data_IF_555448247753
#
_entry.id   IF_555448247753
#
_cell.length_a   1.000
_cell.length_b   1.000
_cell.length_c   1.000
_cell.angle_alpha   90.00
_cell.angle_beta   90.00
_cell.angle_gamma   90.00
#
_symmetry.space_group_name_H-M   'P 1'
#
loop_
_entity.id
_entity.type
_entity.pdbx_description
1 polymer ?
#
# COMPACT_ATOMS: atom_id res chain seq x y z
N UNK A 1 53.19 -68.00 15.20
CA UNK A 1 52.60 -66.73 16.80
C UNK A 1 51.77 -65.90 15.89
N UNK A 2 50.50 -65.42 16.43
CA UNK A 2 49.66 -64.78 16.30
C UNK A 2 49.94 -63.61 15.65
N UNK A 3 49.02 -62.94 13.99
CA UNK A 3 48.02 -62.08 14.81
C UNK A 3 47.10 -61.82 13.42
N UNK A 4 45.85 -62.11 13.13
CA UNK A 4 44.58 -61.85 13.04
C UNK A 4 45.07 -60.10 12.78
N UNK A 5 44.18 -59.71 11.29
CA UNK A 5 43.85 -58.38 11.48
C UNK A 5 42.77 -57.96 10.34
N UNK A 6 41.62 -57.96 10.62
CA UNK A 6 40.30 -58.08 9.93
C UNK A 6 40.41 -55.97 9.57
N UNK A 7 40.50 -56.17 8.35
CA UNK A 7 40.23 -54.66 7.79
C UNK A 7 38.92 -54.62 7.64
N UNK A 8 37.81 -53.69 8.33
CA UNK A 8 36.67 -53.33 8.46
C UNK A 8 36.44 -52.20 6.88
N UNK A 9 35.51 -52.66 6.10
CA UNK A 9 35.10 -52.19 4.82
C UNK A 9 34.41 -51.01 5.46
N UNK A 10 34.64 -49.68 5.29
CA UNK A 10 33.75 -48.70 6.19
C UNK A 10 33.13 -47.89 4.75
N UNK A 11 32.27 -48.19 5.14
CA UNK A 11 30.80 -47.68 3.62
C UNK A 11 30.63 -46.07 4.24
N UNK A 12 31.21 -45.25 3.77
CA UNK A 12 30.59 -44.24 4.00
C UNK A 12 29.42 -43.68 2.70
N UNK A 13 28.16 -43.43 3.67
CA UNK A 13 27.15 -43.28 2.76
C UNK A 13 26.90 -41.55 2.96
N UNK A 14 27.09 -41.37 1.74
CA UNK A 14 27.14 -39.68 1.55
C UNK A 14 25.26 -39.14 1.63
N UNK A 15 25.31 -38.58 2.99
CA UNK A 15 23.94 -38.07 2.97
C UNK A 15 24.03 -36.89 1.86
N UNK A 16 23.64 -36.59 1.05
CA UNK A 16 22.97 -35.32 0.03
C UNK A 16 21.79 -34.64 0.85
N UNK A 17 22.28 -33.91 1.89
CA UNK A 17 21.33 -32.89 1.81
C UNK A 17 21.02 -31.65 1.09
N UNK A 18 19.19 -32.71 0.72
CA UNK A 18 18.96 -31.82 -0.24
C UNK A 18 18.10 -30.16 0.34
N UNK A 19 19.13 -29.37 0.44
CA UNK A 19 18.32 -27.64 0.97
C UNK A 19 17.42 -27.38 -0.24
N UNK A 20 16.34 -27.49 0.00
CA UNK A 20 15.55 -27.16 -0.21
C UNK A 20 14.82 -26.02 0.11
N UNK A 21 16.02 -24.91 -0.76
CA UNK A 21 15.41 -23.50 -0.76
C UNK A 21 13.76 -23.34 -1.24
N UNK A 22 12.88 -23.11 0.15
CA UNK A 22 11.57 -22.63 0.13
C UNK A 22 12.05 -21.24 -1.02
N UNK A 23 11.80 -21.33 -2.45
CA UNK A 23 11.19 -20.16 -3.44
C UNK A 23 10.06 -19.33 -2.33
N UNK A 24 9.96 -18.13 -1.68
CA UNK A 24 9.42 -17.60 -0.77
C UNK A 24 9.03 -17.18 -2.46
N UNK A 25 7.90 -17.69 -2.97
CA UNK A 25 6.84 -17.00 -3.74
C UNK A 25 6.48 -15.30 -3.21
N UNK A 26 6.68 -14.56 -4.15
CA UNK A 26 6.89 -13.20 -3.58
C UNK A 26 5.23 -13.01 -3.80
N UNK A 27 4.39 -12.50 -2.96
CA UNK A 27 3.28 -12.56 -2.49
C UNK A 27 2.80 -11.02 -3.86
N UNK A 28 2.16 -12.16 -4.38
CA UNK A 28 1.28 -10.72 -5.41
C UNK A 28 0.00 -9.97 -4.50
N UNK A 29 0.46 -8.97 -4.54
CA UNK A 29 -0.28 -7.50 -3.94
C UNK A 29 -1.47 -7.50 -4.53
N UNK A 30 -1.48 -8.04 -6.25
CA UNK A 30 -2.70 -7.58 -6.69
C UNK A 30 -3.73 -8.54 -6.57
N UNK A 31 -3.36 -9.71 -6.22
CA UNK A 31 -4.58 -10.92 -5.49
C UNK A 31 -5.40 -10.34 -4.51
N UNK A 32 -4.73 -9.38 -3.66
CA UNK A 32 -6.02 -9.01 -2.11
C UNK A 32 -6.61 -8.32 -2.76
N UNK A 33 -8.12 -8.07 -1.81
CA UNK A 33 -9.24 -7.74 -2.76
C UNK A 33 -9.58 -7.52 -0.55
N UNK A 34 -10.20 -5.85 -0.48
CA UNK A 34 -10.73 -5.72 0.83
C UNK A 34 -12.36 -6.20 0.79
N UNK A 35 -12.54 -6.69 2.19
CA UNK A 35 -14.14 -7.24 2.21
C UNK A 35 -15.08 -6.60 1.48
N UNK A 36 -14.75 -5.38 1.16
CA UNK A 36 -16.40 -4.59 0.44
C UNK A 36 -15.68 -4.77 -1.11
N UNK A 37 -14.59 -5.25 -1.30
CA UNK A 37 -14.72 -5.58 -2.83
C UNK A 37 -13.69 -4.75 -3.77
N UNK A 38 -13.42 -3.61 -3.23
CA UNK A 38 -12.04 -2.70 -3.62
C UNK A 38 -10.69 -3.66 -3.90
N UNK A 39 -10.13 -4.12 -4.90
CA UNK A 39 -9.01 -4.94 -5.44
C UNK A 39 -7.38 -4.43 -5.03
N UNK A 40 -6.88 -4.33 -4.96
CA UNK A 40 -5.40 -3.56 -4.84
C UNK A 40 -5.19 -3.29 -6.74
N UNK A 41 -5.83 -4.72 -7.26
CA UNK A 41 -5.00 -4.70 -9.07
C UNK A 41 -5.81 -3.57 -9.70
N UNK A 42 -6.89 -2.60 -8.60
CA UNK A 42 -7.88 -1.62 -9.51
C UNK A 42 -6.63 -0.29 -9.44
N UNK A 43 -5.77 -0.19 -8.64
CA UNK A 43 -4.50 0.72 -8.28
C UNK A 43 -3.74 0.32 -9.07
N UNK A 44 -3.09 -0.52 -9.66
CA UNK A 44 -2.00 -0.89 -10.04
C UNK A 44 -1.31 0.37 -10.98
N UNK A 45 -0.42 0.22 -10.65
CA UNK A 45 0.89 1.65 -10.74
C UNK A 45 0.64 2.80 -10.11
N UNK A 46 0.28 2.69 -9.04
CA UNK A 46 0.18 4.01 -8.10
C UNK A 46 1.32 4.62 -8.03
N UNK A 47 2.00 3.68 -8.07
CA UNK A 47 3.20 4.28 -8.17
C UNK A 47 4.29 5.32 -8.79
N UNK A 48 3.35 5.46 -10.12
CA UNK A 48 3.43 6.69 -11.43
C UNK A 48 2.49 7.65 -11.13
N UNK A 49 2.05 7.51 -10.24
CA UNK A 49 0.22 8.31 -10.36
C UNK A 49 1.03 9.65 -9.24
N UNK A 50 0.47 10.69 -10.37
CA UNK A 50 0.90 12.06 -9.52
C UNK A 50 1.01 13.12 -8.47
N UNK A 51 1.95 13.04 -7.72
CA UNK A 51 1.27 13.58 -6.20
C UNK A 51 0.16 14.64 -5.90
N UNK A 52 -0.75 15.03 -5.37
CA UNK A 52 -1.60 15.37 -5.10
C UNK A 52 -0.84 16.33 -3.43
N UNK A 53 -0.85 15.34 -2.64
CA UNK A 53 -0.42 16.44 -1.28
C UNK A 53 0.74 15.36 -0.60
N UNK A 54 1.25 16.05 0.44
CA UNK A 54 1.91 15.03 1.47
C UNK A 54 0.70 15.95 3.03
N UNK A 55 1.25 14.88 3.80
CA UNK A 55 1.24 15.18 5.31
C UNK A 55 1.96 14.28 6.11
N UNK A 56 1.96 14.63 7.04
CA UNK A 56 3.17 14.46 8.29
C UNK A 56 2.25 14.67 9.84
N UNK A 57 2.62 13.55 11.17
CA UNK A 57 2.42 13.42 12.50
C UNK A 57 4.10 13.21 12.66
N UNK A 58 4.49 13.45 13.92
CA UNK A 58 5.84 13.06 14.48
C UNK A 58 6.50 11.81 13.92
N UNK A 59 4.99 10.64 14.06
CA UNK A 59 5.58 9.57 13.69
C UNK A 59 5.10 8.69 12.50
N UNK A 60 4.50 9.84 11.87
CA UNK A 60 3.93 9.55 10.33
C UNK A 60 4.15 10.57 9.26
N UNK A 61 4.67 10.23 8.27
CA UNK A 61 5.01 10.63 7.03
C UNK A 61 3.88 9.95 6.46
N UNK A 62 2.96 10.79 5.06
CA UNK A 62 2.16 10.25 4.15
C UNK A 62 2.41 11.17 2.69
N UNK A 63 2.32 10.38 1.87
CA UNK A 63 2.48 10.53 0.19
C UNK A 63 0.84 10.55 -0.51
N UNK A 64 0.55 11.19 -0.89
CA UNK A 64 -0.76 11.00 -1.48
C UNK A 64 -0.73 11.33 -3.21
N UNK A 65 -0.72 10.66 -3.79
CA UNK A 65 -0.76 10.26 -5.45
C UNK A 65 -2.65 10.08 -6.00
N UNK A 66 -2.53 10.57 -6.61
CA UNK A 66 -4.20 10.20 -7.45
C UNK A 66 -3.83 10.17 -9.20
N UNK A 67 -4.66 9.56 -9.99
CA UNK A 67 -4.30 8.59 -11.05
C UNK A 67 -5.07 10.16 -11.97
N UNK A 68 -4.62 9.90 -13.21
CA UNK A 68 -4.69 11.13 -14.54
C UNK A 68 -6.58 11.48 -14.39
N UNK A 69 -7.38 10.58 -13.96
CA UNK A 69 -8.66 11.31 -14.15
C UNK A 69 -9.21 12.53 -12.46
N UNK A 70 -8.25 12.18 -11.38
CA UNK A 70 -8.67 12.46 -10.49
C UNK A 70 -7.75 14.12 -10.67
N UNK A 71 -6.39 13.94 -10.85
CA UNK A 71 -5.84 15.29 -11.56
C UNK A 71 -6.17 16.06 -12.32
N UNK A 72 -7.08 15.49 -13.25
CA UNK A 72 -7.56 16.56 -14.24
C UNK A 72 -8.58 16.95 -13.77
N UNK A 73 -9.75 16.01 -13.01
CA UNK A 73 -10.90 17.14 -12.06
C UNK A 73 -10.42 18.38 -11.02
N UNK A 74 -9.35 17.95 -10.43
CA UNK A 74 -8.47 19.00 -9.51
C UNK A 74 -8.31 20.20 -10.54
N UNK A 75 -7.33 19.93 -11.33
CA UNK A 75 -7.17 21.35 -12.63
C UNK A 75 -8.45 21.88 -12.48
N UNK A 76 -8.99 21.42 -12.94
CA UNK A 76 -10.72 21.68 -12.83
C UNK A 76 -11.30 22.37 -12.04
N UNK A 77 -10.87 22.47 -10.91
CA UNK A 77 -11.14 23.15 -9.41
C UNK A 77 -12.23 22.59 -9.23
N UNK A 78 -12.10 20.96 -9.34
CA UNK A 78 -12.66 19.58 -8.73
C UNK A 78 -11.98 19.19 -7.21
N UNK A 79 -12.83 19.00 -5.83
CA UNK A 79 -14.07 19.85 -5.45
C UNK A 79 -13.92 21.14 -5.00
N UNK A 80 -13.38 22.04 -5.36
CA UNK A 80 -13.51 23.05 -4.78
C UNK A 80 -14.54 24.15 -5.57
N UNK A 81 -15.15 23.65 -6.52
CA UNK A 81 -16.01 24.38 -7.78
C UNK A 81 -17.55 23.78 -7.36
N UNK A 82 -17.61 22.96 -6.60
CA UNK A 82 -18.61 22.71 -5.82
C UNK A 82 -19.48 21.03 -6.52
N UNK A 83 -18.43 20.31 -7.44
CA UNK A 83 -18.81 19.82 -7.94
C UNK A 83 -18.19 18.33 -7.86
N UNK A 84 -18.57 17.23 -7.76
CA UNK A 84 -18.29 15.88 -7.27
C UNK A 84 -16.43 14.99 -7.72
N UNK A 85 -16.11 14.79 -7.99
CA UNK A 85 -14.99 13.65 -8.93
C UNK A 85 -15.89 13.05 -9.83
N UNK A 86 -15.53 12.74 -10.88
CA UNK A 86 -16.10 11.70 -12.12
C UNK A 86 -15.73 10.13 -10.96
N UNK A 87 -16.70 9.33 -11.92
CA UNK A 87 -16.03 7.97 -11.48
C UNK A 87 -15.12 7.52 -12.33
N UNK A 88 -14.29 6.81 -12.28
CA UNK A 88 -13.45 6.26 -12.49
C UNK A 88 -11.97 7.35 -11.48
N UNK A 89 -12.18 8.29 -10.81
CA UNK A 89 -11.17 9.00 -10.20
C UNK A 89 -10.75 8.40 -8.80
N UNK A 90 -9.39 8.15 -8.55
CA UNK A 90 -8.86 7.19 -7.72
C UNK A 90 -7.79 7.92 -7.09
N UNK A 91 -7.25 7.38 -5.52
CA UNK A 91 -6.13 8.05 -5.02
C UNK A 91 -5.72 7.10 -4.18
N UNK A 92 -4.45 7.14 -3.82
CA UNK A 92 -3.89 6.55 -3.19
C UNK A 92 -3.38 7.05 -1.82
N UNK A 93 -2.98 7.04 -0.61
CA UNK A 93 -2.26 7.35 0.56
C UNK A 93 -1.36 6.55 1.05
N UNK A 94 -0.04 7.27 0.82
CA UNK A 94 1.26 5.91 0.91
C UNK A 94 1.86 6.35 2.41
N UNK A 95 1.73 5.78 3.16
CA UNK A 95 2.51 5.92 4.60
C UNK A 95 3.86 5.14 4.97
N UNK A 96 4.97 6.12 5.67
CA UNK A 96 5.67 5.47 6.35
C UNK A 96 5.64 6.14 7.57
N UNK A 97 6.74 5.15 8.67
CA UNK A 97 7.13 6.05 9.65
C UNK A 97 8.89 7.05 9.29
N UNK A 98 8.63 7.98 9.51
CA UNK A 98 9.75 8.59 8.99
C UNK A 98 11.09 8.58 9.65
N UNK A 99 12.48 8.99 9.11
CA UNK A 99 13.54 9.28 10.19
C UNK A 99 14.67 10.49 9.42
N UNK A 100 15.34 10.78 10.94
CA UNK A 100 16.36 12.13 10.53
C UNK A 100 17.03 11.39 9.17
N UNK A 101 16.84 12.44 8.06
CA UNK A 101 18.48 11.78 7.25
C UNK A 101 19.83 12.40 7.98
N UNK A 102 20.81 11.26 7.65
CA UNK A 102 21.90 11.17 7.83
C UNK A 102 23.06 11.99 6.71
N UNK A 103 22.18 12.01 5.89
CA UNK A 103 23.27 12.56 3.94
C UNK A 103 23.15 13.81 3.76
N UNK A 104 21.51 14.48 4.41
CA UNK A 104 21.14 15.64 4.57
C UNK A 104 22.25 16.73 5.10
N UNK A 105 22.68 18.10 4.76
CA UNK A 105 23.57 18.81 5.49
C UNK A 105 22.51 19.44 6.16
N UNK A 106 21.26 19.44 6.82
CA UNK A 106 20.40 19.89 6.88
C UNK A 106 19.07 19.20 7.52
N UNK A 107 18.60 19.51 8.90
CA UNK A 107 17.72 19.49 9.79
C UNK A 107 16.44 18.73 8.46
N UNK A 108 16.53 17.23 8.46
CA UNK A 108 15.21 16.95 7.53
C UNK A 108 14.73 15.61 8.04
N UNK A 109 13.35 15.15 8.15
CA UNK A 109 13.42 14.02 8.19
C UNK A 109 13.00 13.43 6.91
N UNK A 110 13.30 11.92 6.09
CA UNK A 110 12.93 11.19 5.09
C UNK A 110 12.15 10.29 5.23
N UNK A 111 10.90 10.02 4.39
CA UNK A 111 10.26 7.75 4.70
C UNK A 111 11.45 7.18 5.11
N UNK A 112 11.24 6.27 5.70
CA UNK A 112 11.90 4.92 6.07
C UNK A 112 11.27 3.50 6.04
N UNK A 113 10.42 2.98 7.13
CA UNK A 113 9.60 2.31 6.67
C UNK A 113 8.38 2.14 6.33
N UNK A 114 8.34 1.56 5.47
CA UNK A 114 6.41 1.91 5.07
C UNK A 114 5.72 1.06 5.47
N UNK A 115 4.45 1.18 5.50
CA UNK A 115 3.63 0.44 6.58
C UNK A 115 2.01 0.10 5.67
N UNK A 116 1.54 0.98 5.13
CA UNK A 116 0.23 0.88 4.83
C UNK A 116 0.10 1.91 3.41
N UNK A 117 -0.87 1.13 2.33
CA UNK A 117 -1.62 1.97 1.23
C UNK A 117 -2.56 1.93 1.44
N UNK A 118 -3.32 3.05 1.65
CA UNK A 118 -4.95 3.65 1.84
C UNK A 118 -5.31 3.61 0.39
N UNK A 119 -6.62 3.44 -0.15
CA UNK A 119 -7.07 3.36 -1.10
C UNK A 119 -8.35 4.26 -1.34
N UNK A 120 -8.49 4.66 -2.69
CA UNK A 120 -10.55 5.07 -2.33
C UNK A 120 -10.24 5.25 -4.50
N UNK A 121 -11.35 4.85 -4.68
CA UNK A 121 -11.69 4.70 -6.23
C UNK A 121 -13.31 5.23 -6.10
N UNK A 122 -13.59 5.97 -7.52
CA UNK A 122 -15.08 6.34 -7.31
C UNK A 122 -15.38 5.65 -8.35
N UNK A 123 -16.88 5.13 -7.78
CA UNK A 123 -17.61 3.92 -8.53
C UNK A 123 -19.42 4.36 -8.50
N UNK A 124 -19.68 5.28 -8.71
CA UNK A 124 -20.89 5.73 -7.91
C UNK A 124 -22.05 4.33 -8.23
N UNK A 125 -21.87 3.23 -9.14
CA UNK A 125 -22.57 2.07 -9.18
C UNK A 125 -22.47 0.78 -8.40
N UNK A 126 -20.84 0.79 -8.28
CA UNK A 126 -20.16 0.11 -7.36
C UNK A 126 -20.28 0.15 -5.81
N UNK A 127 -20.38 1.63 -5.79
CA UNK A 127 -20.60 1.81 -4.23
C UNK A 127 -21.67 2.76 -3.58
N UNK A 128 -23.02 3.07 -4.22
CA UNK A 128 -24.33 3.56 -4.08
C UNK A 128 -24.33 4.26 -2.30
N UNK A 129 -23.89 3.42 -1.29
CA UNK A 129 -23.79 3.45 0.28
C UNK A 129 -22.91 4.53 0.87
N UNK A 130 -21.66 4.57 -0.34
CA UNK A 130 -20.60 5.40 0.44
C UNK A 130 -20.10 6.97 -0.27
N UNK A 131 -21.37 7.42 -0.93
CA UNK A 131 -20.94 8.41 -1.70
C UNK A 131 -20.28 8.56 -3.10
N UNK A 132 -20.41 6.93 -3.81
CA UNK A 132 -19.84 6.69 -4.51
C UNK A 132 -18.41 6.08 -4.49
N UNK A 133 -18.03 6.08 -3.28
CA UNK A 133 -16.30 5.59 -2.99
C UNK A 133 -16.26 4.45 -2.29
N UNK A 134 -15.41 3.95 -2.50
CA UNK A 134 -14.81 2.44 -2.18
C UNK A 134 -13.72 2.60 -1.31
N UNK A 135 -13.37 2.40 -0.05
CA UNK A 135 -12.04 2.59 0.65
C UNK A 135 -11.58 1.25 0.88
N UNK A 136 -10.65 1.17 0.74
CA UNK A 136 -9.66 0.03 1.20
C UNK A 136 -8.34 0.14 1.56
N UNK A 137 -7.76 -0.65 2.39
CA UNK A 137 -6.45 -0.40 3.22
C UNK A 137 -5.52 -2.00 3.08
N UNK A 138 -4.39 -1.66 2.69
CA UNK A 138 -3.59 -2.48 2.39
C UNK A 138 -2.20 -2.74 3.63
N UNK A 139 -2.37 -3.61 4.67
CA UNK A 139 -1.07 -3.64 5.77
C UNK A 139 0.11 -3.72 4.99
N UNK A 140 1.32 -3.38 5.39
CA UNK A 140 2.38 -3.93 4.75
C UNK A 140 3.01 -4.37 6.06
N UNK A 141 3.88 -5.38 6.04
CA UNK A 141 4.88 -6.12 6.89
C UNK A 141 6.30 -5.76 6.45
N UNK A 142 7.40 -4.78 7.12
CA UNK A 142 8.04 -4.85 6.43
C UNK A 142 8.74 -6.01 6.79
N UNK A 143 9.20 -6.64 7.80
CA UNK A 143 9.74 -7.80 7.65
C UNK A 143 9.82 -9.16 6.70
N UNK A 144 8.44 -9.10 6.54
CA UNK A 144 8.58 -10.25 5.43
C UNK A 144 8.23 -9.40 3.87
N UNK A 145 8.16 -8.27 3.93
CA UNK A 145 8.13 -8.37 2.42
C UNK A 145 6.77 -8.18 1.54
N UNK A 146 5.41 -8.01 2.73
CA UNK A 146 3.98 -8.56 2.62
C UNK A 146 3.12 -7.93 2.32
N UNK A 147 1.76 -7.68 1.61
CA UNK A 147 0.69 -6.91 1.62
C UNK A 147 -0.12 -7.70 2.56
N UNK A 148 -1.22 -7.63 3.01
CA UNK A 148 -2.36 -7.80 3.57
C UNK A 148 -3.33 -6.70 3.63
N UNK A 149 -4.42 -6.96 2.89
CA UNK A 149 -6.01 -6.59 2.86
C UNK A 149 -6.43 -6.31 4.14
N UNK A 150 -6.48 -4.64 5.00
CA UNK A 150 -7.15 -4.91 5.81
C UNK A 150 -8.70 -5.43 6.60
N UNK A 151 -8.62 -6.34 7.84
CA UNK A 151 -10.20 -6.55 7.98
C UNK A 151 -11.61 -6.07 8.45
N UNK A 152 -10.99 -4.33 8.04
CA UNK A 152 -11.76 -3.43 8.52
C UNK A 152 -13.06 -3.72 7.25
N UNK A 153 -14.14 -3.04 7.89
CA UNK A 153 -15.48 -2.92 6.70
C UNK A 153 -15.70 -1.46 6.01
N UNK A 154 -16.01 -1.34 5.46
CA UNK A 154 -16.63 -0.38 4.02
C UNK A 154 -16.48 0.93 5.00
N UNK A 155 -17.59 1.04 5.52
CA UNK A 155 -17.90 2.09 6.70
C UNK A 155 -17.14 2.72 7.24
N UNK A 156 -16.23 2.04 7.85
CA UNK A 156 -14.86 2.58 8.13
C UNK A 156 -14.56 3.19 7.92
N UNK A 157 -13.90 3.73 6.47
CA UNK A 157 -13.80 4.93 5.62
C UNK A 157 -14.46 5.45 5.48
N UNK A 158 -15.63 5.29 4.82
CA UNK A 158 -17.01 6.28 4.75
C UNK A 158 -16.94 7.02 6.18
N UNK A 159 -17.35 6.75 7.24
CA UNK A 159 -17.46 6.80 8.50
C UNK A 159 -16.64 8.28 8.89
N UNK A 160 -15.51 8.23 8.59
CA UNK A 160 -14.65 9.00 8.88
C UNK A 160 -14.20 10.06 7.56
N UNK A 161 -14.38 9.72 6.53
CA UNK A 161 -14.68 10.48 5.46
C UNK A 161 -15.96 11.56 5.06
N UNK A 162 -17.20 11.46 5.49
CA UNK A 162 -18.18 12.01 6.25
C UNK A 162 -18.06 13.12 6.27
N UNK A 163 -17.19 13.51 7.15
CA UNK A 163 -16.91 14.88 7.89
C UNK A 163 -16.26 15.99 6.46
N UNK A 164 -15.98 15.44 5.62
CA UNK A 164 -15.68 16.18 4.35
C UNK A 164 -16.48 15.82 3.55
N UNK A 165 -17.63 15.54 3.37
CA UNK A 165 -18.93 15.03 2.43
C UNK A 165 -19.08 16.39 1.33
N UNK A 166 -18.79 17.51 1.89
CA UNK A 166 -18.85 18.70 1.31
C UNK A 166 -17.33 19.27 0.15
N UNK A 167 -16.30 18.28 -0.10
CA UNK A 167 -15.25 18.24 -0.74
C UNK A 167 -15.30 16.57 -1.28
N UNK A 168 -16.23 16.49 -2.07
CA UNK A 168 -16.84 15.09 -1.92
C UNK A 168 -15.92 13.81 -1.56
N UNK A 169 -16.14 13.67 0.05
CA UNK A 169 -15.62 12.59 0.73
C UNK A 169 -13.47 13.17 0.81
N UNK A 170 -13.36 13.88 0.06
CA UNK A 170 -11.53 13.98 -0.21
C UNK A 170 -10.88 15.24 1.23
N UNK A 171 -9.87 14.56 1.80
CA UNK A 171 -9.32 15.55 2.53
C UNK A 171 -8.20 16.14 2.17
N UNK A 172 -7.67 15.70 1.26
CA UNK A 172 -6.22 16.47 0.74
C UNK A 172 -6.69 17.26 -0.59
N UNK A 173 -5.77 18.45 -0.13
CA UNK A 173 -5.99 19.72 -1.28
C UNK A 173 -5.08 19.34 -1.98
N UNK A 174 -5.34 19.71 -3.68
CA UNK A 174 -4.39 19.54 -4.67
C UNK A 174 -3.86 21.36 -4.73
N UNK A 175 -2.52 21.75 -4.41
CA UNK A 175 -2.14 23.06 -3.81
C UNK A 175 -1.60 23.60 -5.40
N UNK A 176 -2.47 24.85 -5.90
CA UNK A 176 -1.61 25.66 -6.75
C UNK A 176 0.28 25.94 -6.87
N UNK A 177 0.64 25.18 -8.15
CA UNK A 177 2.41 25.62 -7.70
C UNK A 177 2.08 26.54 -9.25
#
# INVERSE_FOLDING_TARGET
>A
MKSNNKSKIALATAVLAVLGGAAVYAQDKYALKSPDGVAFSDFRGYEDWAVVSSARTDEVLKVIVANPAMIEAYKAGIPGNGKPFPDGAMIAKLQWKPKKSTEAPFAVDVPDVFSQAFVMEKDSARFPKSGGWGYALFNFEAASDTFAADPSPSDCGHACHVAVKAKDYIFHPYQKR
#
